data_IF_333762676205
#
_entry.id   IF_333762676205
#
_cell.length_a   1.000
_cell.length_b   1.000
_cell.length_c   1.000
_cell.angle_alpha   90.00
_cell.angle_beta   90.00
_cell.angle_gamma   90.00
#
_symmetry.space_group_name_H-M   'P 1'
#
loop_
_entity.id
_entity.type
_entity.pdbx_description
1 polymer ?
#
# COMPACT_ATOMS: atom_id res chain seq x y z
N UNK A 1 -6.36 4.52 -35.00
CA UNK A 1 -5.87 3.95 -34.04
C UNK A 1 -7.39 2.94 -33.99
N UNK A 2 -6.79 1.83 -34.02
CA UNK A 2 -7.71 0.63 -34.10
C UNK A 2 -8.82 0.78 -32.66
N UNK A 3 -9.51 0.77 -32.46
CA UNK A 3 -10.42 0.49 -31.02
C UNK A 3 -10.37 -0.72 -30.54
N UNK A 4 -9.08 -0.98 -29.48
CA UNK A 4 -8.65 -2.14 -29.18
C UNK A 4 -10.74 -2.98 -28.43
N UNK A 5 -11.20 -4.15 -29.36
CA UNK A 5 -12.13 -4.38 -28.92
C UNK A 5 -11.75 -5.26 -27.69
N UNK A 6 -13.22 -5.13 -26.95
CA UNK A 6 -13.33 -5.87 -25.37
C UNK A 6 -12.52 -7.09 -25.55
N UNK A 7 -12.71 -8.00 -26.64
CA UNK A 7 -12.08 -9.65 -26.59
C UNK A 7 -10.52 -9.09 -26.51
N UNK A 8 -9.79 -7.77 -25.90
CA UNK A 8 -8.69 -7.35 -25.75
C UNK A 8 -8.05 -7.25 -23.82
N UNK A 9 -9.08 -7.20 -22.98
CA UNK A 9 -8.87 -7.20 -22.14
C UNK A 9 -8.08 -8.09 -21.15
N UNK A 10 -7.83 -9.31 -21.51
CA UNK A 10 -6.70 -10.07 -21.31
C UNK A 10 -5.48 -9.63 -20.92
N UNK A 11 -5.23 -8.31 -22.25
CA UNK A 11 -3.99 -7.61 -22.32
C UNK A 11 -4.26 -6.23 -21.58
N UNK A 12 -5.19 -6.06 -20.61
CA UNK A 12 -5.10 -4.65 -20.14
C UNK A 12 -3.93 -4.90 -18.69
N UNK A 13 -3.33 -3.97 -18.66
CA UNK A 13 -2.28 -3.89 -17.42
C UNK A 13 -3.06 -3.49 -16.31
N UNK A 14 -4.24 -2.96 -15.93
CA UNK A 14 -5.09 -2.53 -14.86
C UNK A 14 -5.06 -3.94 -14.29
N UNK A 15 -6.02 -4.55 -15.37
CA UNK A 15 -6.75 -6.01 -14.59
C UNK A 15 -5.52 -6.96 -14.49
N UNK A 16 -4.16 -7.07 -15.02
CA UNK A 16 -3.46 -7.74 -14.75
C UNK A 16 -2.84 -7.68 -13.54
N UNK A 17 -2.49 -6.26 -13.52
CA UNK A 17 -1.77 -5.98 -11.93
C UNK A 17 -2.31 -5.93 -10.81
N UNK A 18 -3.82 -5.89 -10.92
CA UNK A 18 -4.74 -6.54 -10.00
C UNK A 18 -5.42 -7.82 -9.49
N UNK A 19 -5.34 -8.83 -10.51
CA UNK A 19 -5.06 -9.84 -10.39
C UNK A 19 -3.84 -10.77 -9.51
N UNK A 20 -3.02 -10.07 -9.79
CA UNK A 20 -1.24 -10.17 -9.25
C UNK A 20 -1.34 -9.50 -8.13
N UNK A 21 -2.07 -8.22 -7.64
CA UNK A 21 -1.88 -7.97 -6.11
C UNK A 21 -2.73 -8.62 -5.44
N UNK A 22 -3.83 -9.41 -5.38
CA UNK A 22 -4.94 -10.13 -4.74
C UNK A 22 -4.00 -11.41 -4.61
N UNK A 23 -3.50 -11.96 -5.33
CA UNK A 23 -3.07 -13.17 -5.42
C UNK A 23 -1.77 -12.87 -4.59
N UNK A 24 -0.58 -12.06 -4.38
CA UNK A 24 0.08 -12.02 -3.71
C UNK A 24 -0.37 -11.45 -2.24
N UNK A 25 -0.65 -10.63 -2.15
CA UNK A 25 -2.09 -9.89 -1.01
C UNK A 25 -2.41 -11.20 -0.31
N UNK A 26 -3.41 -12.01 -0.72
CA UNK A 26 -3.78 -13.32 -0.44
C UNK A 26 -2.33 -14.14 0.63
N UNK A 27 -1.63 -14.45 -0.11
CA UNK A 27 -0.44 -15.06 0.03
C UNK A 27 0.25 -14.47 1.15
N UNK A 28 0.60 -13.39 1.52
CA UNK A 28 1.23 -12.34 2.49
C UNK A 28 0.25 -12.87 4.05
N UNK A 29 -0.97 -12.87 3.52
CA UNK A 29 -2.30 -12.89 4.38
C UNK A 29 -2.19 -13.60 5.39
N UNK A 30 -2.04 -15.05 4.79
CA UNK A 30 -1.94 -16.25 5.06
C UNK A 30 -0.77 -16.63 6.06
N UNK A 31 0.54 -15.86 5.64
CA UNK A 31 1.54 -16.00 6.72
C UNK A 31 1.02 -15.03 7.97
N UNK A 32 1.06 -13.83 7.74
CA UNK A 32 0.37 -12.66 8.65
C UNK A 32 -0.73 -12.89 9.63
N UNK A 33 -1.13 -14.10 9.31
CA UNK A 33 -2.37 -14.43 10.05
C UNK A 33 -2.34 -14.56 11.34
N UNK A 34 -1.46 -15.11 12.12
CA UNK A 34 -1.29 -15.32 13.32
C UNK A 34 -1.32 -14.47 14.40
N UNK A 35 -0.74 -12.95 14.05
CA UNK A 35 -0.50 -11.86 14.22
C UNK A 35 -2.33 -10.74 14.64
N UNK A 36 -3.28 -11.21 13.59
CA UNK A 36 -4.25 -10.51 13.51
C UNK A 36 -4.39 -9.47 12.58
N UNK A 37 -3.20 -9.17 12.02
CA UNK A 37 -3.09 -8.30 10.79
C UNK A 37 -2.72 -8.49 9.34
N UNK A 38 -3.89 -8.00 8.53
CA UNK A 38 -3.60 -7.82 6.61
C UNK A 38 -2.24 -7.27 6.65
N UNK A 39 -1.39 -7.74 5.27
CA UNK A 39 -0.48 -7.33 4.86
C UNK A 39 -0.89 -5.35 4.40
N UNK A 40 -1.80 -5.22 4.25
CA UNK A 40 -2.36 -3.73 3.75
C UNK A 40 -2.15 -3.17 5.24
N UNK A 41 -2.55 -3.75 6.54
CA UNK A 41 -2.47 -3.13 7.82
C UNK A 41 -0.81 -3.08 8.25
N UNK A 42 0.04 -4.37 8.00
CA UNK A 42 1.41 -4.12 8.15
C UNK A 42 2.18 -2.88 7.54
N UNK A 43 1.62 -2.81 6.27
CA UNK A 43 2.38 -1.59 5.50
C UNK A 43 2.14 -0.28 6.17
N UNK A 44 0.65 -0.28 6.52
CA UNK A 44 0.59 0.93 7.64
C UNK A 44 1.28 1.49 8.39
N UNK A 45 1.69 0.41 9.41
CA UNK A 45 2.59 0.27 10.95
C UNK A 45 4.32 0.34 10.49
N UNK A 46 4.31 -0.48 9.49
CA UNK A 46 5.74 -0.34 9.24
C UNK A 46 6.27 1.32 8.66
N UNK A 47 5.38 1.40 7.99
CA UNK A 47 5.57 3.48 7.41
C UNK A 47 5.45 4.03 8.83
N UNK A 48 4.45 3.79 9.82
CA UNK A 48 4.62 4.85 10.80
C UNK A 48 6.12 4.27 11.57
N UNK A 49 6.63 3.15 11.88
CA UNK A 49 7.70 2.64 12.62
C UNK A 49 8.90 3.32 12.10
N UNK A 50 8.90 3.31 10.98
CA UNK A 50 10.17 4.01 10.21
C UNK A 50 10.31 5.06 9.84
N UNK A 51 9.13 5.98 9.65
CA UNK A 51 9.38 7.46 9.09
C UNK A 51 8.59 7.74 10.85
N UNK A 52 8.15 7.48 10.88
CA UNK A 52 8.14 8.34 12.30
C UNK A 52 6.12 8.66 12.59
N UNK A 53 5.84 9.26 13.45
CA UNK A 53 4.29 10.50 12.89
C UNK A 53 4.04 11.26 12.06
N UNK A 54 2.97 11.04 11.35
CA UNK A 54 2.76 11.75 9.91
C UNK A 54 1.42 12.06 9.77
N UNK A 55 0.72 12.78 9.43
CA UNK A 55 -0.65 13.23 8.99
C UNK A 55 -1.58 12.37 8.06
N UNK A 56 -2.23 12.16 7.71
CA UNK A 56 -2.77 10.89 7.03
C UNK A 56 -2.69 11.31 5.16
N UNK A 57 -2.63 12.58 5.38
CA UNK A 57 -2.44 13.31 3.68
C UNK A 57 -1.07 12.58 3.29
N UNK A 58 0.05 12.87 4.38
CA UNK A 58 1.47 12.28 4.08
C UNK A 58 1.41 10.10 4.09
N UNK A 59 0.80 9.87 4.86
CA UNK A 59 0.57 8.31 4.75
C UNK A 59 0.04 8.31 3.54
N UNK A 60 -1.28 8.39 2.87
CA UNK A 60 -1.97 8.43 1.72
C UNK A 60 -0.76 8.15 1.09
N UNK A 61 -0.35 9.44 0.97
CA UNK A 61 1.05 9.55 -0.68
C UNK A 61 2.40 8.63 -0.32
N UNK A 62 2.68 8.05 0.79
CA UNK A 62 3.59 7.02 1.01
C UNK A 62 3.17 5.89 0.73
N UNK A 63 1.62 5.46 0.65
CA UNK A 63 0.64 4.47 0.09
C UNK A 63 0.25 4.20 -1.24
N UNK A 64 0.20 5.40 -1.72
CA UNK A 64 -0.27 5.41 -2.87
C UNK A 64 -1.98 5.23 -2.82
N UNK A 65 -1.77 5.66 -1.93
CA UNK A 65 -3.70 5.57 -1.60
C UNK A 65 -4.19 6.75 -1.48
N UNK A 66 -5.72 6.53 -1.42
CA UNK A 66 -6.80 7.33 -1.68
C UNK A 66 -6.90 7.50 -0.26
N UNK A 67 -7.25 8.88 0.67
CA UNK A 67 -7.68 8.72 1.81
C UNK A 67 -8.74 8.37 2.42
N UNK A 68 -9.56 8.34 1.82
CA UNK A 68 -11.15 7.40 2.52
C UNK A 68 -10.66 6.00 2.74
N UNK A 69 -10.12 5.49 1.47
CA UNK A 69 -9.58 4.12 1.68
C UNK A 69 -8.63 3.88 2.81
N UNK A 70 -7.34 4.66 2.96
CA UNK A 70 -6.68 4.72 3.55
C UNK A 70 -7.65 4.87 5.49
N UNK A 71 -8.47 6.17 5.55
CA UNK A 71 -9.32 5.71 7.16
C UNK A 71 -9.64 4.80 7.29
N UNK A 72 -10.25 4.03 6.38
CA UNK A 72 -11.63 3.24 6.50
C UNK A 72 -10.50 1.81 7.00
N UNK A 73 -8.78 1.54 6.67
CA UNK A 73 -7.96 0.72 6.60
C UNK A 73 -7.33 1.00 7.91
N UNK A 74 -7.38 1.90 8.44
CA UNK A 74 -6.41 2.44 9.59
C UNK A 74 -7.85 2.44 11.22
N UNK A 75 -9.02 2.06 10.93
CA UNK A 75 -9.94 2.05 11.89
C UNK A 75 -10.08 0.67 12.85
N UNK A 76 -9.85 -0.16 12.22
CA UNK A 76 -9.16 -1.43 12.90
C UNK A 76 -7.99 -0.86 13.97
N UNK A 77 -7.01 -0.25 13.11
CA UNK A 77 -5.49 -0.66 14.09
C UNK A 77 -5.42 0.70 14.80
N UNK A 78 -6.65 1.58 14.62
CA UNK A 78 -6.77 2.60 15.93
C UNK A 78 -7.61 2.08 17.00
N UNK A 79 -8.94 1.05 17.31
CA UNK A 79 -9.64 0.50 17.73
C UNK A 79 -9.09 -0.23 18.45
N UNK A 80 -7.68 -1.16 17.83
CA UNK A 80 -7.25 -2.10 18.58
C UNK A 80 -5.86 -1.53 19.47
N UNK A 81 -5.88 -0.02 19.41
CA UNK A 81 -4.84 0.48 20.02
C UNK A 81 -3.58 0.19 19.35
N UNK A 82 -3.41 0.50 18.16
CA UNK A 82 -2.04 -0.22 17.60
C UNK A 82 -1.48 1.31 16.57
N UNK A 83 -2.88 2.24 16.56
CA UNK A 83 -1.75 3.45 16.51
C UNK A 83 -3.01 4.70 17.06
N UNK A 84 -2.34 5.66 17.23
CA UNK A 84 -2.54 6.57 17.98
C UNK A 84 -3.20 7.96 16.90
N UNK A 85 -3.94 8.84 17.17
CA UNK A 85 -4.05 10.01 16.78
C UNK A 85 -4.24 11.41 17.10
N UNK A 86 -2.93 12.15 17.49
CA UNK A 86 -2.85 13.27 18.29
C UNK A 86 -3.07 14.49 17.61
N UNK A 87 -2.60 15.55 18.28
CA UNK A 87 -2.63 16.84 17.43
C UNK A 87 -1.37 16.74 17.26
N UNK A 88 -1.27 17.60 15.92
CA UNK A 88 -0.12 18.34 15.16
C UNK A 88 1.00 19.29 16.23
N UNK A 89 2.18 19.23 16.16
CA UNK A 89 3.15 19.74 17.11
C UNK A 89 2.97 21.22 16.75
N UNK A 90 3.19 21.83 15.32
CA UNK A 90 2.85 22.72 14.84
C UNK A 90 1.67 23.55 14.40
N UNK A 91 0.97 22.59 14.37
CA UNK A 91 -0.25 22.76 13.92
C UNK A 91 -1.69 22.09 14.79
N UNK A 92 -2.35 22.55 15.76
CA UNK A 92 -3.53 21.37 16.46
C UNK A 92 -4.14 21.76 15.34
N UNK A 93 -4.62 21.83 14.51
CA UNK A 93 -5.65 21.02 13.01
C UNK A 93 -5.68 20.00 12.29
N UNK A 94 -3.79 19.98 12.55
CA UNK A 94 -3.68 19.15 11.71
C UNK A 94 -3.51 17.70 12.67
N UNK A 95 -3.87 16.72 12.60
CA UNK A 95 -3.84 15.43 12.97
C UNK A 95 -2.71 14.66 12.76
N UNK A 96 -1.99 13.98 13.68
CA UNK A 96 -0.61 13.10 13.08
C UNK A 96 -1.10 11.96 13.60
N UNK A 97 -0.62 10.59 12.89
CA UNK A 97 -0.26 9.36 13.22
C UNK A 97 0.17 8.82 13.43
N UNK A 98 0.33 7.95 14.73
CA UNK A 98 1.34 7.63 15.16
C UNK A 98 1.92 6.41 15.77
N UNK A 99 2.32 5.48 15.63
CA UNK A 99 2.89 4.07 16.01
C UNK A 99 2.43 4.19 17.67
N UNK A 100 2.05 3.40 18.20
CA UNK A 100 1.97 3.40 19.30
C UNK A 100 3.13 2.44 19.74
N UNK A 101 3.40 1.78 21.54
CA UNK A 101 4.35 0.82 21.65
C UNK A 101 3.79 -0.63 21.46
N UNK A 102 2.42 -0.75 21.30
CA UNK A 102 1.52 -1.93 21.13
C UNK A 102 1.67 -2.21 19.96
N UNK A 103 1.50 -0.96 18.98
CA UNK A 103 1.88 -1.26 17.23
C UNK A 103 3.36 -1.35 17.09
N UNK A 104 4.23 -0.51 18.08
CA UNK A 104 5.49 -1.69 17.31
C UNK A 104 5.67 -2.79 17.72
N UNK A 105 5.23 -3.40 18.53
CA UNK A 105 5.46 -4.95 19.23
C UNK A 105 4.54 -5.79 18.26
N UNK A 106 3.60 -5.26 17.91
CA UNK A 106 2.88 -5.90 16.55
C UNK A 106 3.60 -6.02 15.70
N UNK A 107 4.45 -4.86 15.04
CA UNK A 107 5.08 -4.81 13.65
C UNK A 107 6.49 -5.73 14.14
N UNK A 108 7.07 -5.49 15.39
CA UNK A 108 8.13 -6.65 15.29
C UNK A 108 7.71 -7.90 15.19
N UNK A 109 6.62 -8.77 15.86
CA UNK A 109 5.82 -9.62 15.65
C UNK A 109 5.56 -10.55 14.13
N UNK A 110 5.36 -9.43 13.12
CA UNK A 110 4.74 -9.54 12.10
C UNK A 110 6.03 -9.35 11.09
N UNK A 111 6.77 -8.56 11.28
CA UNK A 111 8.19 -9.05 10.53
C UNK A 111 8.78 -10.10 10.62
N UNK A 112 8.50 -11.29 11.46
CA UNK A 112 9.23 -12.63 11.37
C UNK A 112 8.49 -13.45 10.10
N UNK A 113 7.26 -13.34 10.28
CA UNK A 113 6.25 -13.96 9.42
C UNK A 113 6.51 -13.34 8.31
N UNK A 114 6.83 -11.93 7.76
CA UNK A 114 6.30 -11.28 6.47
C UNK A 114 7.65 -11.67 6.07
N UNK A 115 9.06 -11.83 6.62
CA UNK A 115 10.81 -12.45 6.30
C UNK A 115 9.88 -14.12 5.44
N UNK A 116 9.35 -14.71 6.49
CA UNK A 116 9.02 -16.44 6.47
C UNK A 116 8.45 -16.28 4.81
N UNK A 117 7.32 -15.40 4.21
CA UNK A 117 6.63 -15.15 3.61
C UNK A 117 7.45 -14.44 2.18
N UNK A 118 8.24 -13.82 2.79
CA UNK A 118 8.80 -13.02 1.45
C UNK A 118 9.96 -13.76 0.88
N UNK A 119 11.02 -14.90 1.80
CA UNK A 119 11.76 -16.04 1.23
C UNK A 119 10.79 -17.30 0.49
N UNK A 120 9.66 -17.51 1.13
CA UNK A 120 9.10 -18.57 0.03
C UNK A 120 8.36 -17.66 -1.49
N UNK A 121 7.81 -16.53 -1.04
CA UNK A 121 7.60 -15.91 -2.54
C UNK A 121 9.10 -16.00 -3.07
N UNK A 122 10.01 -15.48 -2.79
CA UNK A 122 11.17 -15.61 -3.74
C UNK A 122 11.54 -16.86 -4.22
N UNK A 123 11.51 -18.37 -3.37
CA UNK A 123 11.59 -19.57 -3.58
C UNK A 123 11.09 -19.68 -4.98
N UNK A 124 9.76 -19.53 -5.03
CA UNK A 124 8.40 -19.60 -5.69
C UNK A 124 8.76 -19.32 -7.17
N UNK A 125 8.56 -17.66 -6.94
CA UNK A 125 9.04 -17.10 -7.96
C UNK A 125 10.13 -16.72 -8.88
N UNK A 126 11.60 -16.70 -7.90
CA UNK A 126 12.39 -16.87 -8.63
C UNK A 126 13.37 -15.64 -8.19
N UNK A 127 14.59 -15.65 -6.93
CA UNK A 127 14.73 -14.44 -6.21
C UNK A 127 15.10 -13.33 -7.39
N UNK A 128 15.71 -13.61 -8.18
CA UNK A 128 16.50 -12.35 -9.30
C UNK A 128 14.99 -11.81 -10.69
N UNK A 129 14.06 -12.94 -10.21
CA UNK A 129 12.55 -12.33 -11.30
C UNK A 129 11.92 -11.69 -9.70
N UNK A 130 11.75 -11.78 -8.86
CA UNK A 130 11.39 -10.88 -7.63
C UNK A 130 11.90 -9.24 -7.34
N UNK A 131 13.22 -9.17 -7.38
CA UNK A 131 13.98 -8.42 -7.44
C UNK A 131 13.37 -7.12 -9.11
N UNK A 132 13.47 -7.99 -10.03
CA UNK A 132 13.21 -7.25 -11.45
C UNK A 132 11.58 -6.79 -11.33
N UNK A 133 10.97 -7.35 -10.74
CA UNK A 133 9.17 -7.45 -10.89
C UNK A 133 9.12 -5.83 -9.58
N UNK A 134 9.92 -5.91 -8.72
CA UNK A 134 9.79 -4.52 -7.50
C UNK A 134 10.14 -3.55 -8.34
N UNK A 135 11.60 -3.58 -9.23
CA UNK A 135 11.84 -2.63 -9.72
C UNK A 135 11.04 -1.60 -10.80
N UNK A 136 10.20 -3.08 -11.31
CA UNK A 136 9.05 -2.41 -12.72
C UNK A 136 8.22 -1.95 -11.67
N UNK A 137 7.54 -2.73 -11.07
CA UNK A 137 6.37 -1.88 -10.06
C UNK A 137 7.45 -0.28 -9.58
N UNK A 138 8.40 -0.17 -8.97
CA UNK A 138 8.42 0.69 -8.78
C UNK A 138 8.44 2.16 -9.95
N UNK A 139 9.02 1.50 -10.79
CA UNK A 139 8.64 2.40 -12.64
C UNK A 139 7.28 3.04 -12.70
N UNK A 140 6.95 1.89 -12.77
CA UNK A 140 4.82 2.12 -12.54
C UNK A 140 4.24 3.06 -11.66
N UNK A 141 4.44 3.47 -10.40
CA UNK A 141 3.98 4.05 -9.78
C UNK A 141 5.11 5.59 -9.87
N UNK A 142 6.45 5.66 -10.21
CA UNK A 142 7.03 6.92 -10.61
C UNK A 142 6.25 7.64 -11.96
N UNK A 143 5.44 6.79 -12.96
CA UNK A 143 5.00 6.93 -14.30
C UNK A 143 3.96 8.42 -14.13
N UNK A 144 3.96 9.03 -14.43
CA UNK A 144 2.86 10.25 -14.71
C UNK A 144 1.96 9.06 -15.36
N UNK A 145 0.66 9.09 -14.97
CA UNK A 145 -0.56 8.53 -15.53
C UNK A 145 -1.63 9.11 -15.98
N UNK A 146 -1.43 10.45 -15.47
CA UNK A 146 -2.42 11.27 -15.23
C UNK A 146 -3.43 11.73 -16.89
N UNK A 147 -4.80 11.67 -16.91
CA UNK A 147 -5.02 11.79 -18.18
C UNK A 147 -5.36 13.56 -18.78
N UNK A 148 -4.22 13.41 -20.13
CA UNK A 148 -3.91 15.29 -20.10
C UNK A 148 -5.16 16.02 -20.15
N UNK A 149 -5.25 16.90 -19.49
CA UNK A 149 -6.14 18.33 -19.40
C UNK A 149 -6.92 17.96 -20.73
N UNK A 150 -8.27 17.91 -21.22
CA UNK A 150 -8.58 17.77 -22.54
C UNK A 150 -9.04 19.49 -22.32
N UNK A 151 -8.50 19.82 -23.64
CA UNK A 151 -8.16 21.59 -24.28
C UNK A 151 -9.49 21.39 -24.07
N UNK A 152 -9.88 23.33 -23.35
CA UNK A 152 -10.92 24.09 -24.12
C UNK A 152 -10.90 24.19 -25.18
N UNK A 153 -11.28 23.54 -26.03
CA UNK A 153 -11.74 24.17 -27.82
C UNK A 153 -12.12 25.83 -27.67
N UNK A 154 -11.34 26.29 -27.36
CA UNK A 154 -11.85 27.58 -28.15
C UNK A 154 -12.24 27.48 -29.55
N UNK A 155 -13.61 27.86 -29.09
CA UNK A 155 -14.53 28.24 -30.44
C UNK A 155 -14.20 29.46 -30.66
N UNK A 156 -13.40 29.72 -31.59
CA UNK A 156 -13.66 31.30 -32.08
C UNK A 156 -14.58 31.63 -33.49
#
# INVERSE_FOLDING_TARGET
>A
MPSRNLAALPQCNCLALRQAARHVTQFYDQYLAPTGLRSTQLSILAKLHGLGPMTINALARELVMDRTTLGRTMLPLERDGLIAINDGVLDRRSKQLALTKAGAERVHRAAKLWDEAQKEFERRFGARRAIDLRSLLGEVVSCELEKPASGRTSLQ
#
